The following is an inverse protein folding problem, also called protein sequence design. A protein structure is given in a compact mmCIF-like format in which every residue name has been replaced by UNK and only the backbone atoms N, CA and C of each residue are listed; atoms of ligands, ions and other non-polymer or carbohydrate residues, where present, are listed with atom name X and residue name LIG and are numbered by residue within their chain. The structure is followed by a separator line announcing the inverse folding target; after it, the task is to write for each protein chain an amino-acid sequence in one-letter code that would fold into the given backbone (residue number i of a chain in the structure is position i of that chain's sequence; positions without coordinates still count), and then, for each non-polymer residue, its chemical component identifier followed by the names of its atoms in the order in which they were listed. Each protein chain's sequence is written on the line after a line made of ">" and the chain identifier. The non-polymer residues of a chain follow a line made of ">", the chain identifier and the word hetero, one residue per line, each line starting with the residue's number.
data_IF_901768337098
#
_entry.id   IF_901768337098
#
_cell.length_a   1.000
_cell.length_b   1.000
_cell.length_c   1.000
_cell.angle_alpha   90.00
_cell.angle_beta   90.00
_cell.angle_gamma   90.00
#
_symmetry.space_group_name_H-M   'P 1'
#
loop_
_entity.id
_entity.type
_entity.pdbx_description
1 polymer ?
#
# COMPACT_ATOMS: atom_id res chain seq x y z
N UNK A 1 -22.69 -6.93 -4.93
CA UNK A 1 -21.18 -6.14 -5.06
C UNK A 1 -20.03 -6.82 -4.01
N UNK A 2 -19.05 -7.39 -4.24
CA UNK A 2 -17.90 -8.07 -3.66
C UNK A 2 -16.45 -6.98 -3.88
N UNK A 3 -16.42 -6.90 -2.02
CA UNK A 3 -15.43 -6.16 -2.19
C UNK A 3 -14.37 -6.71 -1.77
N UNK A 4 -12.89 -6.18 -2.04
CA UNK A 4 -11.68 -6.70 -0.93
C UNK A 4 -11.07 -5.31 -0.31
N UNK A 5 -10.17 -5.76 0.68
CA UNK A 5 -9.34 -5.22 1.19
C UNK A 5 -8.28 -5.25 0.32
N UNK A 6 -7.27 -4.29 -0.02
CA UNK A 6 -5.54 -3.72 -0.13
C UNK A 6 -5.05 -3.14 0.88
N UNK A 7 -4.31 -3.68 1.49
CA UNK A 7 -3.52 -2.82 2.75
C UNK A 7 -1.78 -3.00 1.97
N UNK A 8 -1.56 -2.11 1.81
CA UNK A 8 -0.24 -1.19 1.02
C UNK A 8 0.78 -0.99 1.94
N UNK A 9 1.69 -2.10 1.60
CA UNK A 9 3.38 -1.88 2.38
C UNK A 9 3.17 -1.57 3.77
N UNK A 10 2.87 -2.13 4.65
CA UNK A 10 2.82 -1.59 5.97
C UNK A 10 4.34 -2.58 6.22
N UNK A 11 5.31 -1.92 6.18
CA UNK A 11 6.63 -2.74 6.51
C UNK A 11 7.18 -2.18 7.13
N UNK A 12 8.88 -2.65 8.10
CA UNK A 12 8.66 -1.84 9.26
C UNK A 12 9.52 -0.85 8.61
N UNK A 13 10.53 -0.72 7.35
CA UNK A 13 11.19 0.69 6.76
C UNK A 13 10.00 1.59 6.63
N UNK A 14 8.86 1.01 6.68
CA UNK A 14 8.18 2.91 6.07
C UNK A 14 7.47 3.09 7.49
N UNK A 15 7.77 2.07 8.75
CA UNK A 15 7.07 2.94 9.88
C UNK A 15 8.33 3.68 10.81
N UNK A 16 8.38 3.99 12.23
CA UNK A 16 8.99 4.57 13.03
C UNK A 16 9.91 3.63 13.43
N UNK A 17 11.45 4.08 12.99
CA UNK A 17 12.70 3.66 13.15
C UNK A 17 13.05 2.81 11.71
N UNK A 18 11.94 2.40 10.93
CA UNK A 18 12.53 2.40 9.67
C UNK A 18 13.68 3.20 8.68
N UNK A 19 14.05 2.80 7.83
CA UNK A 19 14.95 3.27 6.60
C UNK A 19 14.44 4.86 6.25
N UNK A 20 13.12 4.67 5.90
CA UNK A 20 12.04 5.43 4.92
C UNK A 20 10.91 5.77 6.15
N UNK A 21 10.80 5.77 7.20
CA UNK A 21 10.07 5.94 8.12
C UNK A 21 9.04 7.51 7.61
N UNK A 22 7.49 6.92 8.08
CA UNK A 22 6.57 7.56 7.86
C UNK A 22 5.79 7.91 9.20
N UNK A 23 6.13 9.29 9.68
CA UNK A 23 4.87 9.33 10.97
C UNK A 23 3.72 8.87 11.38
N UNK A 24 3.01 7.72 12.08
CA UNK A 24 2.46 7.39 12.27
C UNK A 24 1.80 5.88 11.88
N UNK A 25 3.18 5.63 10.73
CA UNK A 25 2.87 4.30 10.34
C UNK A 25 2.84 2.80 11.66
N UNK A 26 3.73 2.76 12.42
CA UNK A 26 3.42 2.07 13.23
C UNK A 26 1.42 2.25 13.95
N UNK A 27 1.38 3.07 14.25
CA UNK A 27 -0.24 3.37 14.55
C UNK A 27 -1.26 2.99 13.62
N UNK A 28 -0.99 3.48 12.38
CA UNK A 28 -2.21 2.73 11.40
C UNK A 28 -1.97 1.67 11.25
N UNK A 29 -0.87 0.60 11.36
CA UNK A 29 -0.36 -0.73 11.27
C UNK A 29 -1.51 -1.59 12.80
N UNK A 30 -1.66 -0.98 13.83
CA UNK A 30 -2.01 -1.07 15.05
C UNK A 30 -3.56 -0.91 14.63
N UNK A 31 -4.00 0.08 14.46
CA UNK A 31 -5.91 0.74 13.56
C UNK A 31 -5.83 -0.60 12.68
N UNK A 32 -5.36 -0.78 11.25
CA UNK A 32 -5.67 -1.78 10.28
C UNK A 32 -6.10 -3.20 11.60
N UNK A 33 -5.06 -3.75 12.20
CA UNK A 33 -5.13 -5.04 12.84
C UNK A 33 -6.23 -5.06 13.90
N UNK A 34 -7.00 -3.62 14.33
CA UNK A 34 -8.27 -3.66 15.15
C UNK A 34 -9.30 -3.35 13.88
N UNK A 35 -9.46 -3.13 13.02
CA UNK A 35 -10.20 -2.86 12.10
C UNK A 35 -10.69 -4.54 11.40
N UNK A 36 -9.60 -5.31 10.83
CA UNK A 36 -9.66 -6.49 10.15
C UNK A 36 -10.44 -7.30 11.58
N UNK A 37 -10.35 -7.21 12.58
CA UNK A 37 -11.67 -7.94 13.71
C UNK A 37 -12.94 -7.62 13.28
N UNK A 38 -13.05 -6.69 12.97
CA UNK A 38 -14.61 -6.46 12.45
C UNK A 38 -15.06 -5.81 11.59
N UNK A 39 -13.94 -6.25 10.04
CA UNK A 39 -14.33 -5.86 8.93
C UNK A 39 -15.28 -7.09 8.17
N UNK A 40 -15.91 -6.89 7.01
CA UNK A 40 -16.63 -8.25 6.51
C UNK A 40 -15.95 -8.35 4.77
N UNK A 41 -14.74 -8.62 4.50
CA UNK A 41 -14.32 -8.34 3.12
C UNK A 41 -14.59 -9.86 2.87
N UNK A 42 -14.85 -9.82 1.08
CA UNK A 42 -14.69 -10.77 0.60
C UNK A 42 -12.96 -11.67 0.44
N UNK A 43 -12.08 -10.83 0.26
CA UNK A 43 -11.13 -10.79 0.05
C UNK A 43 -10.05 -9.90 1.04
N UNK A 44 -9.05 -10.06 1.61
CA UNK A 44 -8.06 -9.20 2.23
C UNK A 44 -6.45 -9.65 2.13
N UNK A 45 -6.07 -8.56 0.67
CA UNK A 45 -4.73 -8.70 0.19
C UNK A 45 -3.86 -7.48 0.85
N UNK A 46 -2.34 -7.89 0.94
CA UNK A 46 -1.57 -7.22 1.02
C UNK A 46 0.02 -7.09 -0.22
N UNK A 47 0.43 -5.89 0.15
CA UNK A 47 1.27 -5.80 -1.03
C UNK A 47 2.83 -5.38 0.06
N UNK A 48 3.98 -5.96 -0.84
CA UNK A 48 5.03 -5.19 0.31
C UNK A 48 5.73 -5.26 -1.20
N UNK A 49 7.00 -4.06 -0.86
CA UNK A 49 8.33 -3.49 -1.22
C UNK A 49 9.47 -4.65 -1.16
N UNK A 50 10.00 -5.15 -2.12
CA UNK A 50 10.96 -6.69 -2.07
C UNK A 50 11.67 -6.11 -3.16
N UNK A 51 12.85 -5.30 -2.55
CA UNK A 51 13.92 -5.16 -3.76
C UNK A 51 15.03 -5.83 -3.51
N UNK A 52 15.42 -6.08 -4.83
CA UNK A 52 17.27 -7.07 -5.03
C UNK A 52 17.69 -6.51 -5.99
N UNK A 53 17.40 -5.41 -6.56
CA UNK A 53 18.31 -4.21 -7.58
C UNK A 53 17.03 -3.58 -7.86
N UNK A 54 16.44 -2.25 -7.69
CA UNK A 54 15.49 -1.58 -8.27
C UNK A 54 16.46 -0.59 -9.35
N UNK A 55 17.70 -0.32 -9.11
CA UNK A 55 18.22 0.58 -10.14
C UNK A 55 18.04 1.70 -9.48
N UNK A 56 17.90 2.67 -10.40
CA UNK A 56 18.15 4.20 -10.29
C UNK A 56 16.73 4.45 -9.12
N UNK A 57 15.84 3.71 -8.60
CA UNK A 57 14.81 3.72 -7.39
C UNK A 57 15.94 3.93 -6.21
N UNK A 58 17.01 3.63 -6.30
CA UNK A 58 18.13 3.95 -5.02
C UNK A 58 18.86 4.86 -5.12
N UNK A 59 19.10 6.04 -4.23
CA UNK A 59 20.58 6.89 -4.51
C UNK A 59 20.66 7.07 -3.29
N UNK A 60 22.26 7.34 -3.22
CA UNK A 60 22.40 8.32 -1.96
C UNK A 60 22.69 9.85 -1.60
N UNK A 61 22.01 10.05 -3.21
CA UNK A 61 21.16 11.35 -2.94
C UNK A 61 19.89 11.55 -3.45
N UNK A 62 19.11 11.26 -2.86
CA UNK A 62 17.61 10.71 -3.38
C UNK A 62 16.78 12.04 -2.76
N UNK A 63 15.38 12.53 -4.01
CA UNK A 63 15.13 13.35 -4.66
C UNK A 63 13.31 13.63 -3.61
N UNK A 64 13.51 12.29 -2.95
CA UNK A 64 12.43 11.98 -2.19
C UNK A 64 11.24 11.55 -3.07
N UNK A 65 11.46 12.14 -4.33
CA UNK A 65 10.41 11.97 -5.31
C UNK A 65 10.19 10.56 -6.13
N UNK A 66 11.21 10.05 -6.92
CA UNK A 66 11.72 9.30 -8.04
C UNK A 66 12.85 8.48 -7.15
N UNK A 67 13.61 8.88 -6.39
CA UNK A 67 14.65 7.82 -5.35
C UNK A 67 14.68 7.96 -4.26
N UNK A 68 15.23 7.04 -3.81
CA UNK A 68 15.31 7.00 -2.23
C UNK A 68 16.51 6.63 -2.00
N UNK A 69 16.57 6.40 -0.39
CA UNK A 69 17.45 5.96 0.32
C UNK A 69 17.04 4.16 0.31
N UNK A 70 18.27 3.31 -0.22
CA UNK A 70 17.85 1.83 -0.09
C UNK A 70 17.38 0.98 1.39
N UNK A 71 16.32 0.86 0.50
CA UNK A 71 14.86 0.59 1.94
C UNK A 71 13.96 -1.16 1.28
N UNK A 72 13.32 -1.84 2.37
CA UNK A 72 12.76 -3.25 2.00
C UNK A 72 14.15 -4.17 1.35
N UNK A 73 15.20 -4.20 1.21
CA UNK A 73 16.03 -5.13 0.44
C UNK A 73 14.85 -6.53 0.78
N UNK A 74 15.17 -7.32 0.02
CA UNK A 74 14.49 -8.85 -0.35
C UNK A 74 15.01 -9.13 0.97
N UNK A 75 14.67 -10.24 1.62
CA UNK A 75 14.92 -11.18 2.66
C UNK A 75 15.54 -10.52 4.07
N UNK A 76 15.45 -9.28 4.55
CA UNK A 76 15.36 -8.27 5.36
C UNK A 76 13.95 -8.02 6.62
N UNK A 77 14.52 -7.62 7.56
CA UNK A 77 13.65 -7.73 8.74
C UNK A 77 12.98 -6.41 7.65
N UNK A 78 13.57 -4.91 7.47
CA UNK A 78 12.93 -3.83 6.91
C UNK A 78 11.71 -3.95 5.59
N UNK A 79 11.93 -5.25 4.99
CA UNK A 79 11.28 -5.28 4.12
C UNK A 79 9.65 -6.26 4.91
N UNK A 80 10.18 -6.83 5.78
CA UNK A 80 8.70 -7.70 6.78
C UNK A 80 7.99 -6.77 7.10
N UNK A 81 6.42 -7.55 7.53
CA UNK A 81 5.71 -6.22 8.05
C UNK A 81 5.54 -5.97 9.33
N UNK A 82 4.83 -5.01 9.52
CA UNK A 82 5.28 -3.88 10.76
C UNK A 82 4.94 -5.49 12.04
N UNK A 83 5.00 -5.48 12.86
CA UNK A 83 4.62 -6.59 14.29
C UNK A 83 3.48 -6.28 15.16
N UNK A 84 2.65 -5.17 14.31
CA UNK A 84 1.52 -4.15 14.90
C UNK A 84 0.40 -4.44 13.57
N UNK A 85 0.86 -5.11 12.38
CA UNK A 85 -0.19 -5.75 11.31
C UNK A 85 -0.38 -6.99 11.66
N UNK A 86 -1.59 -7.76 12.59
CA UNK A 86 -2.14 -9.14 12.15
C UNK A 86 -2.03 -9.47 10.38
N UNK A 87 -1.38 -10.56 10.26
CA UNK A 87 -1.18 -10.83 9.24
C UNK A 87 -2.52 -12.27 8.81
N UNK A 88 -3.00 -13.17 10.10
CA UNK A 88 -3.16 -13.99 9.64
C UNK A 88 -4.81 -13.97 8.75
N UNK A 89 -5.56 -12.63 9.06
CA UNK A 89 -6.51 -12.99 7.82
C UNK A 89 -6.12 -12.43 6.63
N UNK A 90 -5.13 -12.29 6.36
CA UNK A 90 -4.50 -11.57 4.66
C UNK A 90 -4.69 -13.02 3.81
N UNK A 91 -4.92 -13.41 2.80
CA UNK A 91 -5.42 -14.33 2.26
C UNK A 91 -4.44 -14.31 1.12
N UNK A 92 -3.85 -13.59 0.62
CA UNK A 92 -2.77 -13.27 -0.30
C UNK A 92 -2.06 -12.34 -0.37
N UNK A 93 -0.35 -12.36 -0.60
CA UNK A 93 0.65 -11.21 -0.27
C UNK A 93 1.08 -10.94 -1.78
N UNK A 94 0.92 -9.66 -2.39
CA UNK A 94 1.54 -9.46 -3.59
C UNK A 94 3.23 -8.69 -3.44
N UNK A 95 4.14 -8.92 -3.88
CA UNK A 95 5.00 -8.42 -4.03
C UNK A 95 5.47 -7.88 -5.15
N UNK A 96 6.53 -6.34 -5.04
CA UNK A 96 6.92 -5.73 -5.97
C UNK A 96 8.19 -5.30 -5.60
N UNK A 97 8.69 -4.27 -6.91
CA UNK A 97 9.53 -3.38 -7.04
C UNK A 97 10.99 -4.28 -7.02
N UNK A 98 10.61 -5.39 -7.40
CA UNK A 98 12.47 -6.56 -6.98
C UNK A 98 13.31 -5.56 -7.65
N UNK A 99 12.94 -5.66 -9.30
CA UNK A 99 14.14 -4.87 -10.36
C UNK A 99 13.90 -3.30 -11.02
N UNK A 100 12.79 -2.99 -10.34
CA UNK A 100 12.38 -1.61 -10.64
C UNK A 100 11.94 -1.16 -9.50
N UNK A 101 11.87 0.58 -9.46
CA UNK A 101 10.78 1.34 -8.90
C UNK A 101 9.49 0.56 -9.39
N UNK A 102 8.52 0.55 -8.34
CA UNK A 102 7.05 -0.08 -8.14
C UNK A 102 6.07 0.71 -7.09
N UNK A 103 5.48 1.91 -7.62
CA UNK A 103 4.58 2.03 -6.34
C UNK A 103 3.15 1.35 -6.06
N UNK A 104 2.67 1.19 -7.33
CA UNK A 104 1.30 0.06 -7.11
C UNK A 104 1.53 -1.24 -6.66
N UNK A 105 0.54 -1.66 -6.27
CA UNK A 105 0.61 -2.80 -5.80
C UNK A 105 -0.41 -3.47 -6.72
N UNK A 106 -0.60 -2.98 -7.76
CA UNK A 106 -1.10 -3.37 -9.10
C UNK A 106 0.27 -3.97 -9.97
N UNK A 107 1.61 -3.50 -9.87
CA UNK A 107 2.74 -3.96 -10.26
C UNK A 107 3.40 -5.19 -9.83
N UNK A 108 2.43 -5.43 -8.34
CA UNK A 108 2.98 -6.89 -7.62
C UNK A 108 2.28 -8.13 -8.35
N UNK A 109 3.02 -9.14 -8.08
CA UNK A 109 2.61 -10.40 -7.97
C UNK A 109 2.66 -11.26 -6.74
N UNK A 110 2.44 -12.52 -6.82
CA UNK A 110 2.17 -13.29 -5.83
C UNK A 110 3.98 -14.38 -6.03
N UNK A 111 3.84 -14.98 -5.41
CA UNK A 111 5.43 -15.74 -5.39
C UNK A 111 5.24 -17.11 -6.60
N UNK A 112 4.15 -17.29 -6.92
CA UNK A 112 3.83 -18.14 -8.10
C UNK A 112 3.38 -17.09 -9.70
N UNK A 113 3.76 -16.00 -9.04
CA UNK A 113 3.55 -15.18 -10.33
C UNK A 113 2.37 -14.53 -11.33
N UNK A 114 1.26 -14.63 -10.23
CA UNK A 114 -0.05 -14.10 -10.38
C UNK A 114 -0.20 -12.34 -9.99
N UNK A 115 -0.81 -11.64 -11.00
CA UNK A 115 -1.06 -10.39 -10.79
C UNK A 115 -2.03 -9.91 -10.03
N UNK A 116 -2.15 -8.48 -9.29
CA UNK A 116 -2.84 -8.53 -8.28
C UNK A 116 -4.75 -8.30 -9.05
N UNK A 117 -4.73 -7.63 -9.28
CA UNK A 117 -5.61 -7.73 -10.81
C UNK A 117 -6.49 -8.91 -11.35
N UNK A 118 -5.42 -9.80 -11.83
CA UNK A 118 -6.10 -11.35 -12.00
C UNK A 118 -6.57 -11.90 -10.99
N UNK A 119 -6.13 -11.78 -10.11
CA UNK A 119 -6.35 -12.57 -8.74
C UNK A 119 -7.31 -11.60 -8.23
N UNK A 120 -7.85 -10.67 -7.90
CA UNK A 120 -9.00 -10.21 -7.38
C UNK A 120 -10.74 -10.42 -8.64
N UNK A 121 -10.11 -10.44 -9.62
CA UNK A 121 -10.94 -10.77 -10.56
C UNK A 121 -11.42 -12.19 -10.42
N UNK A 122 -10.41 -13.30 -10.77
CA UNK A 122 -10.76 -14.73 -9.78
C UNK A 122 -11.37 -15.00 -8.79
N UNK A 123 -11.54 -13.85 -7.61
CA UNK A 123 -12.30 -14.14 -6.72
C UNK A 123 -13.67 -13.27 -7.16
N UNK A 124 -14.15 -12.77 -8.06
CA UNK A 124 -15.31 -11.98 -8.52
C UNK A 124 -15.68 -10.83 -7.70
N UNK A 125 -14.11 -10.09 -7.48
CA UNK A 125 -14.12 -8.78 -6.74
C UNK A 125 -14.21 -7.65 -7.83
N UNK A 126 -15.56 -6.72 -7.61
CA UNK A 126 -15.65 -5.49 -8.00
C UNK A 126 -15.42 -4.38 -7.66
N UNK A 127 -15.43 -4.20 -6.12
CA UNK A 127 -15.08 -3.04 -5.23
C UNK A 127 -13.40 -3.33 -5.04
N UNK A 128 -12.55 -2.41 -4.34
CA UNK A 128 -11.39 -2.62 -3.14
C UNK A 128 -11.50 -1.43 -2.54
N UNK A 129 -11.01 -1.79 -1.58
CA UNK A 129 -10.71 -0.65 -0.44
C UNK A 129 -8.89 -0.69 0.03
N UNK A 130 -8.36 0.55 -0.46
CA UNK A 130 -7.07 0.70 -0.39
C UNK A 130 -7.03 1.60 0.81
N UNK A 131 -5.91 1.19 1.88
CA UNK A 131 -5.28 1.34 3.09
C UNK A 131 -3.80 1.41 3.26
N UNK A 132 -3.12 1.43 4.27
CA UNK A 132 -1.97 1.25 4.28
C UNK A 132 -0.70 2.54 4.38
N UNK A 133 0.27 2.65 3.75
CA UNK A 133 1.73 2.96 3.68
C UNK A 133 2.26 3.67 2.17
N UNK A 134 2.33 4.72 1.96
CA UNK A 134 2.39 6.06 2.39
C UNK A 134 0.84 6.62 1.41
N UNK A 135 -0.39 7.21 2.17
CA UNK A 135 -1.45 7.98 1.35
C UNK A 135 -1.03 8.58 0.07
N UNK A 136 0.34 9.41 0.33
CA UNK A 136 1.11 10.61 -1.11
C UNK A 136 1.70 9.62 -2.28
N UNK A 137 1.62 8.23 -1.48
CA UNK A 137 2.76 7.43 -2.71
C UNK A 137 2.31 6.36 -3.03
N UNK A 138 2.11 4.78 -2.51
CA UNK A 138 1.94 3.84 -2.81
C UNK A 138 0.16 3.80 -2.46
N UNK A 139 -0.16 4.25 -1.91
CA UNK A 139 -1.70 4.42 -1.85
C UNK A 139 -2.30 4.81 -2.26
N UNK A 140 -2.04 5.82 -3.02
CA UNK A 140 -2.88 6.75 -4.15
C UNK A 140 -2.44 6.10 -5.09
N UNK A 141 -0.92 5.55 -5.57
CA UNK A 141 -0.56 4.72 -7.03
C UNK A 141 -1.24 3.97 -6.85
N UNK A 142 -1.86 2.96 -6.17
CA UNK A 142 -2.57 1.03 -5.53
C UNK A 142 -4.29 2.02 -6.45
N UNK A 143 -4.80 3.26 -5.72
CA UNK A 143 -5.90 3.35 -5.89
C UNK A 143 -6.31 3.86 -7.50
N UNK A 144 -5.57 4.20 -8.11
CA UNK A 144 -5.39 5.12 -9.58
C UNK A 144 -5.65 3.53 -10.34
N UNK A 145 -4.39 2.69 -10.17
CA UNK A 145 -4.46 1.55 -10.89
C UNK A 145 -5.78 0.82 -10.86
N UNK A 146 -6.29 0.55 -9.95
CA UNK A 146 -7.22 -0.20 -9.09
C UNK A 146 -8.60 0.80 -10.03
N UNK A 147 -8.85 1.77 -10.10
CA UNK A 147 -9.44 2.79 -11.21
C UNK A 147 -9.07 2.37 -12.73
N UNK A 148 -8.40 2.43 -13.34
CA UNK A 148 -7.86 1.91 -14.29
C UNK A 148 -8.14 0.81 -14.87
N UNK A 149 -7.89 -0.06 -13.71
CA UNK A 149 -8.24 -1.68 -13.64
C UNK A 149 -10.00 -1.89 -14.13
N UNK A 150 -10.57 -1.12 -13.42
CA UNK A 150 -12.10 -1.16 -13.61
C UNK A 150 -12.46 -1.45 -12.29
N UNK A 151 -11.94 -1.65 -10.82
CA UNK A 151 -12.76 -1.58 -10.15
C UNK A 151 -13.08 -0.25 -9.41
N UNK A 152 -14.28 -0.29 -8.86
CA UNK A 152 -14.80 0.95 -7.70
C UNK A 152 -13.79 0.63 -6.76
N UNK A 153 -13.46 1.74 -6.41
CA UNK A 153 -11.83 2.10 -5.75
C UNK A 153 -12.17 2.98 -4.58
N UNK A 154 -12.24 2.94 -3.13
CA UNK A 154 -12.34 3.89 -2.30
C UNK A 154 -10.88 3.75 -1.31
N UNK A 155 -10.54 4.67 -0.64
CA UNK A 155 -9.29 4.89 0.06
C UNK A 155 -9.88 5.08 1.60
N UNK A 156 -9.13 4.63 2.31
CA UNK A 156 -9.81 4.69 4.01
C UNK A 156 -8.44 5.16 4.70
N UNK A 157 -8.74 6.65 4.62
CA UNK A 157 -7.71 7.82 4.82
C UNK A 157 -7.26 7.96 6.45
N UNK A 158 -8.52 6.89 7.24
CA UNK A 158 -8.19 7.19 8.90
C UNK A 158 -7.19 5.87 9.15
N UNK A 159 -7.25 4.51 7.70
CA UNK A 159 -6.54 3.46 7.83
C UNK A 159 -4.91 4.09 6.89
N UNK A 160 -4.57 4.67 6.89
CA UNK A 160 -3.20 5.63 6.15
C UNK A 160 -2.66 6.22 6.94
N UNK A 161 -1.64 6.12 6.33
CA UNK A 161 -0.25 7.32 7.01
C UNK A 161 0.52 7.75 5.58
N UNK A 162 0.30 9.13 5.54
CA UNK A 162 1.58 9.58 4.55
C UNK A 162 2.67 10.77 5.00
N UNK A 163 3.39 10.87 4.23
CA UNK A 163 5.09 11.70 4.36
C UNK A 163 4.55 13.40 4.35
N UNK A 164 3.60 13.91 4.07
CA UNK A 164 3.81 15.36 4.20
C UNK A 164 2.27 15.95 4.13
N UNK A 165 1.46 17.09 5.07
CA UNK A 165 0.20 17.45 4.68
C UNK A 165 0.11 17.68 3.45
N UNK A 166 0.74 18.97 2.71
CA UNK A 166 0.88 19.15 1.12
C UNK A 166 0.79 18.50 0.45
N UNK A 167 2.05 16.83 0.56
CA UNK A 167 1.54 15.79 -0.59
C UNK A 167 0.41 15.36 -0.61
N UNK A 168 -0.25 15.11 0.46
CA UNK A 168 -1.13 13.99 1.12
C UNK A 168 -2.61 15.08 0.45
N UNK A 169 -2.91 16.52 0.74
CA UNK A 169 -3.40 17.20 0.10
C UNK A 169 -3.49 16.86 -1.49
N UNK A 170 -2.39 17.05 -2.50
CA UNK A 170 -2.39 16.91 -3.83
C UNK A 170 -2.50 15.37 -4.41
N UNK A 171 -2.19 14.56 -3.61
CA UNK A 171 -2.74 13.13 -3.54
C UNK A 171 -4.03 12.74 -3.38
N UNK A 172 -5.11 13.57 -2.72
CA UNK A 172 -6.49 13.38 -2.31
C UNK A 172 -7.24 13.61 -3.30
N UNK A 173 -6.56 15.49 -4.00
CA UNK A 173 -7.47 15.87 -5.43
C UNK A 173 -7.20 15.13 -6.15
N UNK A 174 -6.18 14.03 -6.59
CA UNK A 174 -5.79 13.98 -8.07
C UNK A 174 -6.65 12.18 -7.82
N UNK A 175 -6.50 11.75 -6.68
CA UNK A 175 -7.88 10.36 -6.36
C UNK A 175 -9.25 11.07 -6.53
N UNK A 176 -9.97 12.12 -6.27
CA UNK A 176 -10.79 12.54 -6.65
C UNK A 176 -10.94 13.06 -7.93
N UNK A 177 -10.61 13.50 -8.64
CA UNK A 177 -10.63 13.58 -10.26
C UNK A 177 -10.67 12.44 -11.06
N UNK A 178 -9.90 11.49 -10.45
CA UNK A 178 -10.05 9.85 -10.48
C UNK A 178 -10.88 9.28 -10.50
N UNK A 179 -11.92 9.56 -9.47
CA UNK A 179 -13.12 8.68 -9.17
C UNK A 179 -12.87 8.02 -8.12
N UNK A 180 -12.12 8.05 -7.50
CA UNK A 180 -11.67 7.53 -6.53
C UNK A 180 -12.45 8.13 -5.00
N UNK A 181 -13.45 6.90 -4.25
CA UNK A 181 -13.88 7.50 -2.96
C UNK A 181 -12.90 7.79 -2.03
N UNK A 182 -12.93 9.00 -1.00
CA UNK A 182 -12.36 9.20 0.05
C UNK A 182 -12.84 9.16 1.49
N UNK A 183 -12.95 7.79 2.01
CA UNK A 183 -13.28 7.39 3.53
C UNK A 183 -12.56 7.92 4.65
N UNK A 184 -13.18 8.44 5.39
CA UNK A 184 -12.62 9.29 6.64
C UNK A 184 -11.87 10.43 6.52
N UNK A 185 -11.79 10.86 7.88
CA UNK A 185 -11.21 12.01 8.20
C UNK A 185 -9.90 11.98 8.05
N UNK A 186 -8.90 13.48 7.41
CA UNK A 186 -7.48 13.37 8.23
C UNK A 186 -7.80 13.50 9.68
N UNK A 187 -7.45 12.91 10.71
CA UNK A 187 -8.09 14.11 12.03
C UNK A 187 -6.03 14.70 12.34
N UNK A 188 -6.30 16.21 12.17
CA UNK A 188 -5.44 16.84 12.43
C UNK A 188 -4.78 17.14 13.63
#
# INVERSE_FOLDING_TARGET
>A
MSTALIIVDVQNDFCEGGLVAVAGGAAVAEQISEYLRVCDYAAITATRDYHIDPRAHFSDNPNFVDTWPPHCWADTPGADFHPNLDTAPIDEVFFKGAYSAAYSGFQGATKDGTALADWLRTKGIDTVDVCGIATDHCVRATALDARTAGFDTRVLLSLSAGVSPASIDRALDELREAGVEIAGNIES
#
